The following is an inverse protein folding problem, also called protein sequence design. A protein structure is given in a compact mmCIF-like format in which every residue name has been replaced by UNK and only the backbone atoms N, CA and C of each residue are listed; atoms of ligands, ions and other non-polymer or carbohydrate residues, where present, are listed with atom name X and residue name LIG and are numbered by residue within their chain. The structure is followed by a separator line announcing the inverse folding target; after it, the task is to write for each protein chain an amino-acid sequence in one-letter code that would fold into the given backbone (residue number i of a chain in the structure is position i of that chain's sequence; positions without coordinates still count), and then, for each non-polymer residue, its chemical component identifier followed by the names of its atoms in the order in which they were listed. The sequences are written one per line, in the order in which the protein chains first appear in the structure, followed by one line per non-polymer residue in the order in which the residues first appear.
data_IF_563684226054
#
_entry.id   IF_563684226054
#
_cell.length_a   1.000
_cell.length_b   1.000
_cell.length_c   1.000
_cell.angle_alpha   90.00
_cell.angle_beta   90.00
_cell.angle_gamma   90.00
#
_symmetry.space_group_name_H-M   'P 1'
#
loop_
_entity.id
_entity.type
_entity.pdbx_description
1 polymer ?
#
# COMPACT_ATOMS: atom_id res chain seq x y z
N UNK A 1 3.02 -37.13 -5.99
CA UNK A 1 2.49 -36.31 -4.58
C UNK A 1 3.17 -35.26 -4.46
N UNK A 2 4.83 -35.09 -5.05
CA UNK A 2 5.16 -34.10 -4.95
C UNK A 2 5.10 -32.85 -6.38
N UNK A 3 4.69 -33.68 -7.32
CA UNK A 3 4.47 -32.99 -8.36
C UNK A 3 2.61 -31.85 -7.96
N UNK A 4 1.79 -32.45 -7.09
CA UNK A 4 0.55 -31.91 -6.48
C UNK A 4 1.09 -30.64 -5.95
N UNK A 5 2.08 -30.63 -4.63
CA UNK A 5 2.62 -29.80 -3.71
C UNK A 5 3.10 -29.12 -4.15
N UNK A 6 3.94 -29.12 -5.62
CA UNK A 6 5.02 -27.79 -6.37
C UNK A 6 3.60 -27.06 -7.11
N UNK A 7 2.40 -27.35 -7.75
CA UNK A 7 1.54 -26.71 -8.45
C UNK A 7 0.75 -25.84 -7.44
N UNK A 8 0.58 -26.50 -5.99
CA UNK A 8 -0.38 -25.55 -5.12
C UNK A 8 0.60 -24.42 -4.24
N UNK A 9 1.93 -24.59 -3.99
CA UNK A 9 3.10 -23.42 -4.29
C UNK A 9 3.17 -22.35 -4.96
N UNK A 10 3.08 -22.89 -6.09
CA UNK A 10 3.10 -21.65 -7.25
C UNK A 10 1.86 -21.07 -7.77
N UNK A 11 0.54 -21.65 -7.14
CA UNK A 11 -0.27 -20.42 -7.07
C UNK A 11 -0.41 -19.52 -6.23
N UNK A 12 0.06 -20.08 -4.65
CA UNK A 12 -0.07 -19.44 -3.66
C UNK A 12 1.14 -18.15 -3.91
N UNK A 13 1.76 -18.34 -4.79
CA UNK A 13 3.41 -17.11 -5.32
C UNK A 13 2.27 -16.00 -5.97
N UNK A 14 1.01 -16.45 -6.99
CA UNK A 14 0.66 -15.67 -8.15
C UNK A 14 -0.58 -14.62 -7.10
N UNK A 15 -0.83 -14.44 -6.24
CA UNK A 15 -1.59 -13.44 -5.53
C UNK A 15 -1.50 -12.38 -5.06
N UNK A 16 0.15 -12.04 -5.39
CA UNK A 16 0.26 -11.15 -4.70
C UNK A 16 0.41 -10.01 -5.76
N UNK A 17 -0.60 -8.98 -5.68
CA UNK A 17 -1.13 -8.10 -6.61
C UNK A 17 -0.10 -6.93 -6.58
N UNK A 18 0.64 -7.04 -7.98
CA UNK A 18 1.10 -5.81 -8.27
C UNK A 18 0.74 -4.55 -7.87
N UNK A 19 1.39 -3.92 -6.97
CA UNK A 19 1.23 -2.77 -6.94
C UNK A 19 1.23 -1.86 -7.99
N UNK A 20 0.09 -0.87 -8.29
CA UNK A 20 -0.68 -0.31 -8.96
C UNK A 20 0.23 0.62 -9.92
N UNK A 21 0.51 0.93 -11.18
CA UNK A 21 1.34 1.52 -11.56
C UNK A 21 1.23 3.44 -10.95
N UNK A 22 2.46 3.65 -10.19
CA UNK A 22 2.14 5.00 -8.89
C UNK A 22 2.01 5.03 -7.80
N UNK A 23 2.04 3.86 -7.40
CA UNK A 23 1.81 3.11 -6.12
C UNK A 23 3.30 3.46 -5.14
N UNK A 24 3.84 3.77 -4.01
CA UNK A 24 4.95 3.84 -3.74
C UNK A 24 4.41 3.20 -2.07
N UNK A 25 5.44 2.54 -0.98
CA UNK A 25 5.63 2.25 0.10
C UNK A 25 6.65 3.52 0.52
N UNK A 26 6.15 3.98 1.80
CA UNK A 26 7.31 4.45 2.64
C UNK A 26 7.59 4.03 4.37
N UNK A 27 8.49 3.71 4.81
CA UNK A 27 8.51 3.35 6.43
C UNK A 27 9.69 4.04 7.10
N UNK A 28 9.36 4.79 8.52
CA UNK A 28 10.18 4.91 9.29
C UNK A 28 10.00 3.86 10.40
N UNK A 29 10.25 2.64 9.83
CA UNK A 29 10.42 1.53 11.42
C UNK A 29 9.38 1.54 12.12
N UNK A 30 8.56 2.04 12.59
CA UNK A 30 7.08 2.36 13.34
C UNK A 30 6.07 2.42 12.83
N UNK A 31 6.02 2.98 11.17
CA UNK A 31 4.70 2.93 10.85
C UNK A 31 5.03 2.83 8.97
N UNK A 32 4.39 2.20 8.21
CA UNK A 32 4.08 2.63 6.72
C UNK A 32 3.21 3.11 6.12
N UNK A 33 2.85 4.05 5.52
CA UNK A 33 2.46 4.58 4.62
C UNK A 33 2.26 4.15 2.80
N UNK A 34 1.30 3.92 2.34
CA UNK A 34 1.25 3.69 0.99
C UNK A 34 0.68 4.97 0.33
N UNK A 35 1.33 5.49 -0.11
CA UNK A 35 0.99 6.79 -1.69
C UNK A 35 0.75 6.55 -3.00
N UNK A 36 -0.49 6.83 -3.91
CA UNK A 36 -0.79 6.68 -5.00
C UNK A 36 -0.48 8.16 -5.82
N UNK A 37 0.61 8.42 -6.83
CA UNK A 37 1.21 8.99 -7.06
C UNK A 37 0.28 9.24 -8.48
N UNK A 38 -0.54 8.01 -8.38
CA UNK A 38 -1.46 8.66 -10.02
C UNK A 38 -2.50 9.15 -9.27
N UNK A 39 -2.88 9.51 -8.36
CA UNK A 39 -3.64 9.99 -7.57
C UNK A 39 -3.28 11.29 -6.51
N UNK A 40 -2.58 12.36 -7.08
CA UNK A 40 -2.20 13.29 -6.46
C UNK A 40 -1.27 13.35 -5.09
N UNK A 41 -0.68 12.26 -5.03
CA UNK A 41 -0.10 11.78 -3.67
C UNK A 41 -0.95 11.11 -2.86
N UNK A 42 -2.44 10.70 -3.20
CA UNK A 42 -2.88 10.85 -1.86
C UNK A 42 -2.34 9.46 -1.08
N UNK A 43 -3.01 9.12 0.11
CA UNK A 43 -2.93 8.18 1.17
C UNK A 43 -3.47 6.86 0.61
N UNK A 44 -3.34 5.65 0.40
CA UNK A 44 -4.19 4.68 0.46
C UNK A 44 -4.03 3.38 1.18
N UNK A 45 -2.71 3.64 2.17
CA UNK A 45 -2.62 2.70 2.59
C UNK A 45 -1.79 3.31 4.66
N UNK A 46 -2.29 2.66 5.71
CA UNK A 46 -1.84 3.38 6.71
C UNK A 46 -1.63 1.64 7.85
N UNK A 47 -0.26 1.70 8.17
CA UNK A 47 -0.47 0.48 9.07
C UNK A 47 0.55 0.48 10.04
N UNK A 48 0.56 0.05 11.67
CA UNK A 48 2.20 0.17 12.47
C UNK A 48 2.76 -0.99 11.59
N UNK A 49 3.91 -1.12 12.51
CA UNK A 49 4.95 -2.03 12.25
C UNK A 49 4.97 -2.79 13.08
N UNK A 50 5.39 -4.31 13.32
CA UNK A 50 5.27 -5.24 12.26
C UNK A 50 3.65 -5.24 11.67
N UNK A 51 3.09 -4.90 12.09
CA UNK A 51 1.98 -5.11 11.48
C UNK A 51 1.56 -4.71 9.95
N UNK A 52 0.79 -5.83 8.99
CA UNK A 52 0.37 -5.23 7.94
C UNK A 52 -0.72 -5.34 7.22
N UNK A 53 -1.71 -4.88 8.77
CA UNK A 53 -3.16 -4.55 8.57
C UNK A 53 -3.32 -3.01 7.88
N UNK A 54 -3.82 -3.14 7.02
CA UNK A 54 -4.23 -1.46 6.43
C UNK A 54 -5.53 -0.84 7.72
N UNK A 55 -4.57 -0.12 8.09
CA UNK A 55 -5.45 0.62 9.05
C UNK A 55 -6.81 1.69 8.33
N UNK A 56 -6.52 1.78 6.79
CA UNK A 56 -7.63 2.83 6.32
C UNK A 56 -8.75 1.51 5.67
N UNK A 57 -10.03 2.13 5.60
CA UNK A 57 -10.99 1.45 4.94
C UNK A 57 -11.10 2.19 3.48
N UNK A 58 -9.88 1.31 2.77
CA UNK A 58 -9.83 1.49 1.31
C UNK A 58 -10.63 0.23 0.72
N UNK A 59 -11.85 0.25 0.38
CA UNK A 59 -12.62 -0.21 -0.79
C UNK A 59 -13.30 0.76 -1.71
N UNK A 60 -12.50 1.78 -1.70
CA UNK A 60 -12.89 2.45 -3.19
C UNK A 60 -12.25 3.76 -3.19
N UNK A 61 -11.23 4.40 -4.23
CA UNK A 61 -10.52 5.46 -4.14
C UNK A 61 -11.02 6.96 -3.21
N UNK A 62 -12.22 6.83 -3.43
CA UNK A 62 -13.17 8.24 -2.81
C UNK A 62 -12.49 8.27 -0.92
N UNK A 63 -12.09 7.06 -0.32
CA UNK A 63 -11.73 6.92 1.02
C UNK A 63 -10.33 7.06 1.16
N UNK A 64 -9.46 7.80 0.45
CA UNK A 64 -7.86 7.65 0.19
C UNK A 64 -7.62 9.04 0.89
N UNK A 65 -6.39 9.16 2.06
CA UNK A 65 -6.09 10.44 2.41
C UNK A 65 -5.53 11.17 1.32
N UNK A 66 -6.54 12.23 1.04
CA UNK A 66 -5.86 13.59 0.59
C UNK A 66 -5.41 14.81 1.10
N UNK A 67 -3.27 14.53 1.17
CA UNK A 67 -2.86 16.02 1.33
C UNK A 67 -3.05 16.87 1.23
N UNK A 68 -3.05 18.25 1.93
CA UNK A 68 -3.33 19.38 1.50
C UNK A 68 -2.44 20.15 2.79
N UNK A 69 -1.25 20.86 1.70
CA UNK A 69 0.37 21.15 2.35
C UNK A 69 0.08 23.26 2.01
N UNK A 70 -0.11 23.36 3.88
CA UNK A 70 -0.48 24.59 3.48
C UNK A 70 1.50 25.06 4.51
N UNK A 71 1.60 26.06 3.34
CA UNK A 71 3.44 26.60 4.12
C UNK A 71 3.44 28.04 4.54
N UNK A 72 4.43 28.92 4.76
CA UNK A 72 4.79 29.60 4.80
C UNK A 72 5.09 30.03 3.39
N UNK A 73 6.58 31.43 2.87
CA UNK A 73 7.05 31.13 1.57
C UNK A 73 7.84 30.77 1.38
N UNK A 74 8.47 30.18 2.77
CA UNK A 74 10.19 29.31 2.89
C UNK A 74 9.19 27.57 2.69
N UNK A 75 7.61 27.38 2.88
CA UNK A 75 7.07 25.94 3.35
C UNK A 75 7.36 25.95 4.51
#
# INVERSE_FOLDING_TARGET
MKTLVAWMALALAASAEEPAKGEKFLSNGEVKIGVDLSSGGSVFWFSELPGERNLLNHFDRGRFIQQSYYGAPDG
#
